data_IF_926708423706
#
_entry.id   IF_926708423706
#
_cell.length_a   1.000
_cell.length_b   1.000
_cell.length_c   1.000
_cell.angle_alpha   90.00
_cell.angle_beta   90.00
_cell.angle_gamma   90.00
#
_symmetry.space_group_name_H-M   'P 1'
#
loop_
_entity.id
_entity.type
_entity.pdbx_description
1 polymer ?
#
# COMPACT_ATOMS: atom_id res chain seq x y z
N UNK A 1 22.71 15.16 16.89
CA UNK A 1 22.53 16.95 16.53
C UNK A 1 21.23 16.72 15.33
N UNK A 2 21.30 15.61 14.63
CA UNK A 2 19.96 15.83 13.51
C UNK A 2 18.38 14.90 14.32
N UNK A 3 18.88 14.19 14.88
CA UNK A 3 17.83 13.19 16.18
C UNK A 3 17.14 14.33 16.51
N UNK A 4 17.63 15.23 17.66
CA UNK A 4 17.33 15.60 18.52
C UNK A 4 15.76 16.98 17.83
N UNK A 5 16.90 17.34 16.50
CA UNK A 5 16.46 18.67 15.67
C UNK A 5 14.75 17.92 15.37
N UNK A 6 14.70 16.44 14.73
CA UNK A 6 13.42 16.11 14.43
C UNK A 6 12.30 15.69 15.26
N UNK A 7 13.38 15.30 16.70
CA UNK A 7 12.20 15.03 17.71
C UNK A 7 11.63 16.26 18.11
N UNK A 8 12.49 17.57 18.14
CA UNK A 8 11.59 19.08 18.86
C UNK A 8 11.08 19.63 17.90
N UNK A 9 11.33 19.48 16.40
CA UNK A 9 10.13 19.92 15.51
C UNK A 9 8.94 19.10 15.28
N UNK A 10 8.94 17.76 15.34
CA UNK A 10 7.64 16.88 15.27
C UNK A 10 6.91 17.22 16.35
N UNK A 11 7.64 17.18 17.10
CA UNK A 11 7.06 17.70 19.30
C UNK A 11 5.96 18.87 18.92
N UNK A 12 6.43 20.23 18.05
CA UNK A 12 6.12 21.08 18.02
C UNK A 12 4.95 20.72 17.35
N UNK A 13 5.14 20.27 16.19
CA UNK A 13 4.47 20.83 15.27
C UNK A 13 3.40 18.99 15.42
N UNK A 14 2.98 18.17 16.17
CA UNK A 14 2.18 17.55 16.46
C UNK A 14 0.79 18.33 16.37
N UNK A 15 0.19 18.63 16.85
CA UNK A 15 -1.04 19.34 17.04
C UNK A 15 -1.48 19.58 15.83
N UNK A 16 -0.64 20.22 15.04
CA UNK A 16 -1.45 20.48 13.35
C UNK A 16 -1.16 18.91 12.78
N UNK A 17 -0.64 17.90 13.21
CA UNK A 17 -0.31 16.77 12.65
C UNK A 17 -2.04 15.52 12.61
N UNK A 18 -2.94 15.79 13.93
CA UNK A 18 -4.07 15.55 14.45
C UNK A 18 -4.83 16.49 13.61
N UNK A 19 -5.00 17.51 13.35
CA UNK A 19 -5.81 18.77 12.89
C UNK A 19 -5.87 17.64 11.23
N UNK A 20 -4.88 17.96 10.54
CA UNK A 20 -4.52 17.41 9.20
C UNK A 20 -5.31 16.01 9.40
N UNK A 21 -4.84 15.15 9.79
CA UNK A 21 -5.61 13.79 9.75
C UNK A 21 -6.95 13.81 10.24
N UNK A 22 -7.83 14.75 11.79
CA UNK A 22 -8.93 14.47 11.80
C UNK A 22 -9.55 15.28 10.38
N UNK A 23 -9.15 16.64 9.55
CA UNK A 23 -9.64 16.79 8.79
C UNK A 23 -9.67 15.91 7.65
N UNK A 24 -9.07 15.17 7.32
CA UNK A 24 -9.24 14.04 5.94
C UNK A 24 -10.15 12.84 6.76
N UNK A 25 -9.98 12.69 7.71
CA UNK A 25 -10.89 11.83 8.42
C UNK A 25 -12.59 11.86 8.28
N UNK A 26 -12.68 13.34 8.42
CA UNK A 26 -13.74 13.57 8.38
C UNK A 26 -14.45 14.02 7.12
N UNK A 27 -13.37 14.04 5.86
CA UNK A 27 -14.07 13.96 4.69
C UNK A 27 -13.44 13.71 3.25
N UNK A 28 -13.56 12.14 3.92
CA UNK A 28 -13.22 10.73 3.32
C UNK A 28 -13.72 10.67 1.59
N UNK A 29 -12.70 10.25 0.65
CA UNK A 29 -13.40 10.45 -0.92
C UNK A 29 -12.72 8.57 -1.23
N UNK A 30 -13.42 8.02 -1.40
CA UNK A 30 -13.01 6.57 -1.88
C UNK A 30 -11.94 6.40 -3.42
N UNK A 31 -11.70 5.24 -3.22
CA UNK A 31 -10.81 5.29 -4.27
C UNK A 31 -10.83 5.67 -5.96
N UNK A 32 -10.07 6.66 -6.42
CA UNK A 32 -10.66 7.15 -7.74
C UNK A 32 -10.94 8.21 -7.93
N UNK A 33 -11.71 8.94 -6.93
CA UNK A 33 -12.58 10.23 -6.32
C UNK A 33 -12.05 10.73 -5.85
N UNK A 34 -10.65 10.72 -5.42
CA UNK A 34 -10.25 11.68 -4.17
C UNK A 34 -9.71 13.58 -4.75
N UNK A 35 -10.84 13.84 -5.38
CA UNK A 35 -10.40 14.97 -6.10
C UNK A 35 -10.24 16.45 -5.23
N UNK A 36 -11.17 16.55 -3.77
CA UNK A 36 -11.30 17.06 -3.26
C UNK A 36 -9.88 17.22 -2.18
N UNK A 37 -9.56 15.90 -1.51
CA UNK A 37 -8.60 15.43 -0.85
C UNK A 37 -6.83 15.75 -1.53
N UNK A 38 -7.07 15.35 -2.70
CA UNK A 38 -5.68 16.22 -3.68
C UNK A 38 -5.57 17.33 -3.61
N UNK A 39 -6.76 17.87 -3.73
CA UNK A 39 -6.79 19.43 -3.94
C UNK A 39 -6.21 20.17 -1.97
N UNK A 40 -6.77 19.65 -1.57
CA UNK A 40 -6.19 19.46 0.36
C UNK A 40 -4.98 19.62 0.70
N UNK A 41 -4.49 18.89 -0.20
CA UNK A 41 -3.11 17.89 -0.13
C UNK A 41 -1.95 18.95 -0.84
N UNK A 42 -2.22 19.36 -1.88
CA UNK A 42 -1.37 20.32 -2.90
C UNK A 42 -1.85 21.54 -2.30
N UNK A 43 -2.75 22.28 -1.77
CA UNK A 43 -2.95 23.57 -0.84
C UNK A 43 -2.07 23.66 0.05
N UNK A 44 -2.37 22.75 1.35
CA UNK A 44 -1.18 22.48 2.28
C UNK A 44 0.50 22.48 1.92
N UNK A 45 0.87 21.90 0.87
CA UNK A 45 2.09 21.65 0.31
C UNK A 45 2.41 23.46 -0.32
N UNK A 46 1.56 24.41 -0.84
CA UNK A 46 1.79 25.69 -1.36
C UNK A 46 2.14 26.36 -0.05
N UNK A 47 1.07 26.28 0.60
CA UNK A 47 1.21 26.99 2.48
C UNK A 47 2.52 27.03 3.22
N UNK A 48 2.93 25.71 2.98
CA UNK A 48 3.86 25.03 3.36
C UNK A 48 5.47 26.25 2.74
N UNK A 49 5.07 26.59 1.31
CA UNK A 49 6.07 27.18 0.82
C UNK A 49 6.76 26.78 -0.22
N UNK A 50 6.09 25.42 -0.46
CA UNK A 50 6.56 24.25 -1.70
C UNK A 50 6.32 24.53 -2.79
N UNK A 51 7.20 24.81 -4.19
CA UNK A 51 7.08 25.88 -5.16
C UNK A 51 7.12 24.19 -6.01
N UNK A 52 7.60 23.13 -6.38
CA UNK A 52 7.85 22.22 -7.35
C UNK A 52 6.87 20.79 -7.12
N UNK A 53 5.62 21.59 -7.51
CA UNK A 53 4.66 20.67 -7.12
C UNK A 53 3.89 20.46 -8.79
N UNK A 54 3.68 18.84 -8.65
CA UNK A 54 3.14 18.34 -10.09
C UNK A 54 1.71 17.69 -9.52
N UNK A 55 0.54 17.90 -10.23
CA UNK A 55 -0.60 17.63 -9.50
C UNK A 55 -1.13 16.91 -10.85
N UNK A 56 -2.33 15.99 -10.74
CA UNK A 56 -3.11 14.79 -11.61
C UNK A 56 -2.02 14.30 -12.27
N UNK A 57 -0.97 13.50 -11.53
CA UNK A 57 -0.26 12.51 -12.01
C UNK A 57 -1.03 11.06 -12.38
N UNK A 58 -0.82 11.03 -13.07
CA UNK A 58 -1.76 9.31 -13.41
C UNK A 58 -3.64 9.64 -13.40
N UNK A 59 -4.04 10.29 -12.05
CA UNK A 59 -5.16 11.09 -11.99
C UNK A 59 -5.60 12.35 -10.98
N UNK A 60 -5.61 11.54 -9.91
CA UNK A 60 -5.15 12.76 -8.74
C UNK A 60 -4.07 12.66 -7.89
N UNK A 61 -3.13 11.44 -8.33
CA UNK A 61 -1.64 12.09 -7.74
C UNK A 61 -0.89 12.99 -7.55
N UNK A 62 -0.02 13.69 -6.68
CA UNK A 62 0.37 14.86 -5.98
C UNK A 62 1.92 13.90 -6.19
N UNK A 63 2.72 15.01 -6.53
CA UNK A 63 4.47 14.60 -6.73
C UNK A 63 5.21 15.97 -6.26
N UNK A 64 5.78 16.28 -5.34
CA UNK A 64 6.06 17.29 -4.72
C UNK A 64 7.52 17.35 -4.37
N UNK A 65 8.65 17.96 -5.22
CA UNK A 65 10.25 17.90 -4.80
C UNK A 65 10.37 19.12 -3.99
N UNK A 66 11.41 18.89 -3.38
CA UNK A 66 11.65 19.31 -2.09
C UNK A 66 13.75 19.17 -2.95
N UNK A 67 14.22 20.39 -2.98
CA UNK A 67 15.62 20.41 -3.28
C UNK A 67 16.30 20.51 -1.97
N UNK A 68 17.45 19.72 -2.28
CA UNK A 68 18.59 19.67 -1.04
C UNK A 68 19.86 20.62 -1.79
N UNK A 69 20.81 20.18 -0.80
CA UNK A 69 22.15 21.38 -1.19
C UNK A 69 22.85 20.38 -2.50
N UNK A 70 22.21 19.56 -2.96
CA UNK A 70 23.09 18.68 -3.80
C UNK A 70 21.80 17.60 -4.49
N UNK A 71 21.14 18.09 -6.37
CA UNK A 71 20.23 17.51 -6.67
C UNK A 71 21.06 16.11 -7.35
N UNK A 72 22.50 15.75 -7.06
CA UNK A 72 23.09 14.77 -8.09
C UNK A 72 22.54 13.57 -7.66
N UNK A 73 21.27 13.11 -6.29
CA UNK A 73 20.83 12.36 -6.01
C UNK A 73 19.31 12.56 -5.62
N UNK A 74 18.26 11.75 -5.57
CA UNK A 74 17.23 11.65 -4.70
C UNK A 74 16.67 10.71 -4.34
N UNK A 75 15.65 10.77 -2.55
CA UNK A 75 14.97 10.12 -2.40
C UNK A 75 13.60 10.34 -2.45
N UNK A 76 12.72 8.85 -2.50
CA UNK A 76 11.46 9.36 -2.11
C UNK A 76 10.59 8.94 -1.37
N UNK A 77 9.64 9.03 -0.89
CA UNK A 77 8.83 8.71 0.32
C UNK A 77 7.18 8.87 -0.39
N UNK A 78 6.50 7.79 0.16
CA UNK A 78 5.24 7.44 -0.66
C UNK A 78 4.14 7.56 0.59
N UNK A 79 3.11 8.31 0.50
CA UNK A 79 2.04 8.06 1.38
C UNK A 79 0.37 8.15 -0.06
N UNK A 80 -0.17 6.96 0.22
CA UNK A 80 -1.54 6.94 -0.24
C UNK A 80 -2.42 8.23 1.02
N UNK A 81 -3.62 8.10 -0.02
CA UNK A 81 -4.76 9.02 0.66
C UNK A 81 -6.36 8.44 0.14
N UNK A 82 -6.73 7.49 -0.17
CA UNK A 82 -7.67 7.53 -0.77
C UNK A 82 -8.59 6.61 0.52
N UNK A 83 -9.67 6.73 0.58
CA UNK A 83 -10.50 5.94 1.48
C UNK A 83 -11.45 4.90 1.25
N UNK A 84 -12.35 3.98 2.10
CA UNK A 84 -13.34 3.15 1.41
C UNK A 84 -14.83 3.13 1.71
N UNK A 85 -15.57 2.38 1.01
CA UNK A 85 -16.66 2.68 1.01
C UNK A 85 -17.26 1.79 2.50
N UNK A 86 -17.27 1.92 3.53
CA UNK A 86 -17.05 1.51 4.78
C UNK A 86 -17.82 2.51 5.95
N UNK A 87 -18.75 2.04 6.26
CA UNK A 87 -20.06 3.09 7.20
C UNK A 87 -19.27 3.54 8.60
N UNK A 88 -18.65 4.68 8.63
CA UNK A 88 -17.89 4.75 9.99
C UNK A 88 -18.83 4.65 11.34
N UNK A 89 -18.74 3.98 12.06
CA UNK A 89 -19.25 3.29 13.34
C UNK A 89 -19.43 3.88 14.68
N UNK A 90 -18.12 4.43 14.81
CA UNK A 90 -16.80 5.45 15.67
C UNK A 90 -17.59 6.74 16.28
N UNK A 91 -17.60 6.59 17.62
CA UNK A 91 -18.30 7.92 18.49
C UNK A 91 -17.51 8.69 19.15
N UNK A 92 -16.77 9.60 18.24
CA UNK A 92 -15.73 10.41 17.85
C UNK A 92 -15.88 11.86 17.50
N UNK A 93 -15.59 12.95 17.22
CA UNK A 93 -15.62 14.50 17.09
C UNK A 93 -15.24 13.61 15.55
N UNK A 94 -14.01 13.54 15.40
CA UNK A 94 -14.23 13.25 13.80
C UNK A 94 -14.15 12.28 13.02
N UNK A 95 -15.57 11.48 13.38
CA UNK A 95 -15.92 10.48 12.86
C UNK A 95 -16.45 11.44 11.16
N UNK A 96 -16.45 10.20 10.57
CA UNK A 96 -16.70 10.52 9.04
C UNK A 96 -17.81 11.67 8.68
N UNK A 97 -18.06 12.64 7.88
CA UNK A 97 -19.27 13.03 7.46
C UNK A 97 -19.96 13.00 6.53
N UNK A 98 -19.14 12.21 5.54
CA UNK A 98 -19.77 10.99 4.47
C UNK A 98 -19.97 9.96 4.46
N UNK A 99 -21.56 9.97 4.07
CA UNK A 99 -22.47 8.31 4.45
C UNK A 99 -21.52 7.41 4.09
N UNK A 100 -21.36 6.28 4.20
CA UNK A 100 -20.81 4.82 3.65
C UNK A 100 -19.12 5.40 2.81
N UNK A 101 -18.86 5.95 3.65
CA UNK A 101 -17.20 6.58 3.49
C UNK A 101 -16.56 6.76 4.50
N UNK A 102 -15.26 5.97 4.47
CA UNK A 102 -14.52 6.20 6.02
C UNK A 102 -12.65 6.01 5.31
N UNK A 103 -12.22 6.60 5.89
CA UNK A 103 -10.52 6.16 6.09
C UNK A 103 -10.36 5.17 7.30
N UNK A 104 -10.58 3.76 6.64
CA UNK A 104 -11.00 2.21 7.80
C UNK A 104 -9.22 1.72 7.55
N UNK A 105 -8.07 2.41 6.84
CA UNK A 105 -7.05 1.98 6.32
C UNK A 105 -5.77 2.80 7.22
N UNK A 106 -5.80 3.74 7.41
CA UNK A 106 -5.09 4.76 8.32
C UNK A 106 -4.45 5.93 7.21
N UNK A 107 -4.89 5.93 5.81
CA UNK A 107 -4.08 6.68 4.67
C UNK A 107 -4.20 7.77 4.82
N UNK A 108 -5.17 8.41 5.74
CA UNK A 108 -5.27 10.19 6.39
C UNK A 108 -3.67 10.00 7.44
N UNK A 109 -3.72 9.08 8.13
CA UNK A 109 -2.24 9.38 8.80
C UNK A 109 -1.28 8.88 8.14
N UNK A 110 -0.95 8.00 6.86
CA UNK A 110 0.06 8.37 5.97
C UNK A 110 0.37 9.47 5.51
N UNK A 111 -0.68 9.59 4.72
CA UNK A 111 -0.75 11.29 4.01
C UNK A 111 -0.16 12.18 5.41
N UNK A 112 -0.65 12.21 6.36
CA UNK A 112 -0.53 13.31 7.70
C UNK A 112 1.20 13.71 8.10
N UNK A 113 1.29 12.11 7.84
CA UNK A 113 2.99 11.73 8.21
C UNK A 113 3.66 12.41 7.26
N UNK A 114 3.80 12.36 5.71
CA UNK A 114 4.15 12.81 5.08
C UNK A 114 4.31 14.11 4.67
N UNK A 115 3.04 15.20 4.71
CA UNK A 115 3.29 16.40 4.94
C UNK A 115 4.01 17.00 6.12
N UNK A 116 4.12 16.42 7.28
CA UNK A 116 3.99 16.95 8.26
C UNK A 116 6.33 16.44 7.97
N UNK A 117 6.68 15.58 7.49
CA UNK A 117 7.78 15.22 6.83
C UNK A 117 8.30 16.19 5.68
N UNK A 118 7.31 16.69 4.62
CA UNK A 118 7.07 18.02 4.19
C UNK A 118 7.42 19.04 4.77
N UNK A 119 7.05 19.54 5.73
CA UNK A 119 7.14 20.93 6.26
C UNK A 119 8.29 20.98 7.28
N UNK A 120 8.69 19.88 7.76
CA UNK A 120 10.27 20.05 8.48
C UNK A 120 11.12 20.24 7.48
N UNK A 121 11.15 19.28 6.45
CA UNK A 121 12.34 19.62 5.42
C UNK A 121 12.56 20.94 4.85
N UNK A 122 11.30 21.48 4.65
CA UNK A 122 11.15 22.96 4.47
C UNK A 122 11.91 23.64 5.00
N UNK A 123 11.50 23.88 6.37
CA UNK A 123 11.99 24.37 7.51
C UNK A 123 13.76 24.71 7.63
N UNK A 124 14.16 23.13 7.26
CA UNK A 124 15.51 23.19 7.75
C UNK A 124 15.94 22.53 5.92
N UNK A 125 16.03 23.17 4.80
CA UNK A 125 16.78 23.03 3.87
C UNK A 125 18.35 23.29 3.93
N UNK A 126 18.82 23.84 4.39
CA UNK A 126 19.76 24.16 4.85
C UNK A 126 20.49 23.10 5.18
N UNK A 127 19.53 21.68 6.02
CA UNK A 127 20.64 20.40 6.11
C UNK A 127 19.96 19.32 5.31
N UNK A 128 19.01 19.47 4.33
CA UNK A 128 18.50 18.78 3.66
C UNK A 128 20.25 18.03 2.46
N UNK A 129 20.63 17.58 2.48
CA UNK A 129 21.81 16.62 1.32
C UNK A 129 21.59 16.78 0.11
N UNK A 130 19.92 16.10 -0.21
CA UNK A 130 19.84 15.95 -1.62
C UNK A 130 18.78 16.17 -1.79
N UNK A 131 18.10 15.87 -3.26
CA UNK A 131 16.39 16.19 -3.02
C UNK A 131 15.92 14.96 -2.05
N UNK A 132 14.79 15.62 -1.92
CA UNK A 132 13.53 14.51 -1.23
C UNK A 132 12.46 14.76 -2.31
N UNK A 133 11.80 13.56 -3.05
CA UNK A 133 10.80 13.72 -3.73
C UNK A 133 9.39 13.15 -2.70
N UNK A 134 8.37 13.55 -2.78
CA UNK A 134 7.21 12.90 -1.96
C UNK A 134 5.87 12.65 -2.73
N UNK A 135 5.44 11.74 -2.95
CA UNK A 135 4.79 11.20 -3.59
C UNK A 135 3.45 10.95 -2.75
N UNK A 136 2.24 11.54 -2.91
CA UNK A 136 0.93 11.80 -2.37
C UNK A 136 0.39 10.06 -3.62
N UNK A 137 -0.46 9.41 -3.07
CA UNK A 137 -0.88 8.22 -4.27
C UNK A 137 -2.74 8.36 -3.55
N UNK A 138 -2.89 8.41 -5.26
CA UNK A 138 -4.73 7.74 -4.95
C UNK A 138 -5.10 6.43 -5.32
N UNK A 139 -5.86 5.96 -5.19
CA UNK A 139 -6.64 4.49 -5.36
C UNK A 139 -5.49 3.27 -5.13
N UNK A 140 -4.95 3.30 -3.86
CA UNK A 140 -4.49 2.32 -3.33
C UNK A 140 -5.73 0.67 -3.01
N UNK A 141 -6.72 1.19 -2.43
CA UNK A 141 -7.45 0.03 -2.20
C UNK A 141 -8.34 -0.55 -3.17
N UNK A 142 -8.20 -0.07 -4.68
CA UNK A 142 -8.86 -0.81 -5.83
C UNK A 142 -8.17 -0.93 -6.74
N UNK A 143 -7.88 -2.62 -7.17
CA UNK A 143 -7.21 -2.49 -8.53
C UNK A 143 -7.95 -1.63 -9.66
N UNK A 144 -7.00 -1.35 -10.10
CA UNK A 144 -5.81 -1.80 -11.11
C UNK A 144 -4.47 -0.90 -9.78
N UNK A 145 -4.98 -0.17 -9.02
CA UNK A 145 -4.27 0.68 -8.11
C UNK A 145 -3.48 2.31 -8.72
N UNK A 146 -3.28 3.32 -7.65
CA UNK A 146 -3.14 4.55 -8.37
C UNK A 146 -1.18 4.46 -8.58
N UNK A 147 -0.24 3.40 -7.95
CA UNK A 147 0.89 3.59 -7.92
C UNK A 147 1.48 3.53 -9.42
N UNK A 148 0.62 2.30 -10.25
CA UNK A 148 1.38 2.49 -12.03
C UNK A 148 1.01 3.62 -12.82
N UNK A 149 -0.07 3.90 -12.67
CA UNK A 149 -0.30 4.78 -13.83
C UNK A 149 0.49 6.77 -13.45
N UNK A 150 1.09 6.52 -12.18
CA UNK A 150 1.50 7.30 -11.69
C UNK A 150 3.29 7.79 -11.73
N UNK A 151 3.65 5.95 -12.22
CA UNK A 151 4.94 5.67 -12.47
C UNK A 151 4.88 5.79 -13.81
N UNK A 152 3.95 5.29 -14.81
CA UNK A 152 4.26 5.77 -16.03
C UNK A 152 4.04 6.99 -16.57
N UNK A 153 3.66 8.03 -15.45
CA UNK A 153 3.34 9.30 -15.49
C UNK A 153 4.69 10.05 -15.04
N UNK A 154 5.73 9.69 -14.43
CA UNK A 154 6.93 9.95 -13.99
C UNK A 154 7.51 10.49 -12.88
N UNK A 155 6.16 9.54 -12.00
CA UNK A 155 6.19 9.83 -10.83
C UNK A 155 7.94 9.88 -10.11
N UNK A 156 8.41 8.76 -10.61
CA UNK A 156 9.65 8.00 -10.22
C UNK A 156 10.97 8.71 -11.01
N UNK A 157 10.91 9.36 -12.01
CA UNK A 157 11.79 10.60 -13.05
C UNK A 157 12.90 10.82 -11.94
N UNK A 158 13.96 10.38 -12.16
CA UNK A 158 15.41 10.57 -11.08
C UNK A 158 15.30 10.42 -9.97
N UNK A 159 14.71 9.05 -9.11
CA UNK A 159 14.41 8.51 -7.75
C UNK A 159 15.52 7.54 -8.14
N UNK A 160 16.54 7.68 -6.86
CA UNK A 160 17.15 6.67 -6.96
C UNK A 160 17.14 5.90 -5.61
N UNK A 161 16.36 6.26 -4.87
CA UNK A 161 15.42 5.46 -3.76
C UNK A 161 14.12 5.42 -3.42
N UNK A 162 13.49 4.63 -2.63
CA UNK A 162 11.89 4.94 -2.51
C UNK A 162 11.47 4.25 -0.96
N UNK A 163 10.99 4.61 -0.14
CA UNK A 163 10.67 4.30 0.83
C UNK A 163 9.15 4.45 1.11
N UNK A 164 8.21 3.59 1.91
CA UNK A 164 6.81 3.40 2.27
C UNK A 164 6.43 3.04 3.40
N UNK A 165 5.57 3.51 3.90
CA UNK A 165 4.99 2.83 5.72
C UNK A 165 3.31 2.67 5.51
N UNK A 166 3.27 1.51 6.09
CA UNK A 166 1.96 1.26 6.24
C UNK A 166 1.30 1.13 8.05
N UNK A 167 1.00 2.30 8.50
CA UNK A 167 -0.26 2.00 9.83
C UNK A 167 -0.56 0.40 10.10
N UNK A 168 -0.06 0.26 11.41
CA UNK A 168 -0.45 -1.32 11.10
C UNK A 168 -1.24 -2.08 12.75
N UNK A 169 -2.41 -1.60 13.10
CA UNK A 169 -2.76 -2.17 14.41
C UNK A 169 -2.64 -3.26 14.47
N UNK A 170 -2.68 -4.17 13.86
CA UNK A 170 -2.70 -5.62 14.67
C UNK A 170 -0.83 -5.88 15.28
N UNK A 171 -0.20 -4.58 15.24
CA UNK A 171 0.99 -4.43 16.37
C UNK A 171 0.83 -3.47 17.22
N UNK A 172 1.52 -3.26 18.26
CA UNK A 172 1.06 -2.69 19.39
C UNK A 172 2.11 -1.20 18.42
N UNK A 173 1.78 0.17 19.56
CA UNK A 173 2.20 1.28 19.47
C UNK A 173 3.70 0.88 19.62
N UNK A 174 4.96 1.67 19.48
CA UNK A 174 6.02 1.16 19.46
C UNK A 174 6.80 -0.05 18.90
N UNK A 175 6.48 -0.64 18.42
CA UNK A 175 6.96 -1.84 17.34
C UNK A 175 6.82 -1.35 15.86
N UNK A 176 8.30 -1.46 15.17
CA UNK A 176 7.97 -1.58 13.48
C UNK A 176 8.53 -3.01 12.97
N UNK A 177 7.26 -3.30 12.08
CA UNK A 177 7.25 -4.52 11.43
C UNK A 177 7.97 -4.65 10.17
N UNK A 178 8.98 -5.60 9.83
CA UNK A 178 9.51 -5.30 8.56
C UNK A 178 9.74 -6.79 8.20
N UNK A 179 10.43 -6.85 6.98
CA UNK A 179 10.65 -8.20 6.48
C UNK A 179 11.91 -7.45 5.49
N UNK A 180 12.64 -8.67 5.11
CA UNK A 180 14.11 -8.42 4.38
C UNK A 180 13.67 -9.12 2.98
N UNK A 181 12.56 -9.29 2.53
CA UNK A 181 12.20 -10.16 1.52
C UNK A 181 10.54 -9.77 1.40
N UNK A 182 9.81 -10.81 1.19
CA UNK A 182 8.35 -11.19 1.16
C UNK A 182 7.76 -10.36 2.05
N UNK A 183 6.97 -9.32 1.41
CA UNK A 183 6.12 -8.55 2.78
C UNK A 183 4.50 -8.87 2.80
N UNK A 184 4.31 -8.25 1.44
CA UNK A 184 2.75 -8.86 0.89
C UNK A 184 2.63 -9.61 -0.54
N UNK A 185 1.68 -10.19 -0.44
CA UNK A 185 1.20 -10.77 -1.25
C UNK A 185 0.90 -9.97 -2.84
N UNK A 186 0.84 -10.94 -4.09
CA UNK A 186 0.29 -10.50 -4.62
C UNK A 186 -1.24 -10.97 -4.90
N UNK A 187 -1.76 -9.79 -5.46
CA UNK A 187 -3.29 -9.82 -5.29
C UNK A 187 -4.40 -9.84 -6.80
N UNK A 188 -4.64 -10.90 -6.95
CA UNK A 188 -4.93 -10.79 -8.15
C UNK A 188 -6.39 -11.29 -8.05
N UNK A 189 -7.25 -11.01 -8.94
CA UNK A 189 -9.00 -11.29 -9.10
C UNK A 189 -9.17 -12.02 -10.70
N UNK A 190 -9.81 -12.97 -10.79
CA UNK A 190 -10.35 -13.24 -11.80
C UNK A 190 -12.22 -13.68 -11.83
N UNK A 191 -12.59 -13.93 -12.81
CA UNK A 191 -14.00 -14.65 -13.04
C UNK A 191 -14.30 -15.31 -14.30
N UNK A 192 -14.82 -16.46 -13.66
CA UNK A 192 -15.03 -17.39 -14.70
C UNK A 192 -16.95 -17.02 -15.07
N UNK A 193 -17.26 -17.23 -16.44
CA UNK A 193 -18.68 -17.08 -16.49
C UNK A 193 -18.84 -18.62 -17.40
N UNK A 194 -20.02 -18.86 -16.96
CA UNK A 194 -20.41 -20.53 -17.54
C UNK A 194 -21.73 -19.92 -18.10
N UNK A 195 -22.29 -20.70 -19.37
CA UNK A 195 -23.15 -20.90 -20.00
C UNK A 195 -23.21 -22.29 -20.53
N UNK A 196 -24.08 -22.55 -20.32
CA UNK A 196 -25.03 -23.79 -20.73
C UNK A 196 -26.31 -24.46 -20.67
N UNK A 197 -26.38 -25.11 -21.70
CA UNK A 197 -27.92 -25.90 -21.93
C UNK A 197 -28.11 -27.56 -21.29
N UNK A 198 -27.28 -27.67 -20.12
CA UNK A 198 -27.39 -28.49 -19.75
C UNK A 198 -27.55 -28.54 -18.00
N UNK A 199 -26.42 -28.12 -17.53
CA UNK A 199 -26.69 -27.47 -16.28
C UNK A 199 -25.50 -26.72 -15.27
N UNK A 200 -25.56 -25.73 -15.72
CA UNK A 200 -24.30 -25.07 -15.32
C UNK A 200 -24.11 -24.57 -13.70
N UNK A 201 -25.27 -25.20 -12.77
CA UNK A 201 -24.49 -25.52 -11.57
C UNK A 201 -23.85 -26.79 -11.74
N UNK A 202 -24.07 -27.97 -11.82
CA UNK A 202 -23.41 -28.59 -11.72
C UNK A 202 -21.38 -28.44 -12.10
N UNK A 203 -21.78 -27.84 -13.26
CA UNK A 203 -20.15 -27.54 -14.19
C UNK A 203 -19.52 -26.08 -13.26
N UNK A 204 -20.18 -25.19 -12.22
CA UNK A 204 -19.97 -24.45 -11.47
C UNK A 204 -19.22 -25.37 -10.25
N UNK A 205 -19.77 -26.08 -9.72
CA UNK A 205 -19.67 -26.90 -8.65
C UNK A 205 -18.17 -27.65 -9.07
N UNK A 206 -18.63 -28.02 -10.01
CA UNK A 206 -16.78 -29.01 -10.54
C UNK A 206 -15.81 -28.05 -10.68
N UNK A 207 -15.80 -26.89 -11.18
CA UNK A 207 -14.98 -25.75 -11.83
C UNK A 207 -14.43 -25.58 -9.49
N UNK A 208 -15.42 -25.29 -8.73
CA UNK A 208 -14.87 -24.82 -7.51
C UNK A 208 -14.15 -26.17 -6.97
N UNK A 209 -14.72 -27.23 -6.92
CA UNK A 209 -14.09 -28.51 -6.44
C UNK A 209 -12.44 -28.49 -7.40
N UNK A 210 -12.12 -28.62 -8.19
CA UNK A 210 -11.30 -28.98 -9.20
C UNK A 210 -9.98 -27.70 -9.02
N UNK A 211 -10.44 -26.63 -8.92
CA UNK A 211 -9.67 -25.04 -8.64
C UNK A 211 -9.12 -25.47 -7.13
N UNK A 212 -9.51 -25.57 -5.88
CA UNK A 212 -8.83 -26.07 -4.40
C UNK A 212 -7.51 -27.11 -4.78
N UNK A 213 -8.06 -27.97 -5.71
CA UNK A 213 -6.87 -29.32 -6.05
C UNK A 213 -5.60 -28.61 -6.79
N UNK A 214 -5.88 -27.18 -7.42
CA UNK A 214 -4.71 -26.68 -8.57
C UNK A 214 -3.48 -26.08 -6.71
N UNK A 215 -4.63 -25.15 -6.23
CA UNK A 215 -3.72 -25.14 -4.91
C UNK A 215 -3.00 -26.04 -3.80
N UNK A 216 -3.38 -26.78 -3.70
CA UNK A 216 -3.16 -28.37 -2.76
C UNK A 216 -1.80 -29.23 -3.45
N UNK A 217 -1.96 -28.91 -4.82
CA UNK A 217 -1.02 -30.01 -6.03
C UNK A 217 0.10 -29.38 -6.42
N UNK A 218 -0.03 -28.28 -7.33
CA UNK A 218 1.08 -27.55 -7.44
C UNK A 218 1.89 -26.47 -7.04
N UNK A 219 1.83 -25.92 -5.57
CA UNK A 219 2.30 -25.17 -4.58
C UNK A 219 3.74 -26.35 -3.69
N UNK A 220 5.06 -25.87 -4.38
CA UNK A 220 5.77 -26.72 -3.72
C UNK A 220 5.93 -26.37 -1.92
N UNK A 221 6.88 -27.29 -1.04
CA UNK A 221 7.21 -27.07 0.02
C UNK A 221 7.51 -25.30 0.70
N UNK A 222 6.72 -24.91 1.66
CA UNK A 222 7.01 -23.56 1.48
C UNK A 222 6.70 -22.41 0.93
N UNK A 223 6.54 -22.97 -0.63
CA UNK A 223 5.19 -22.05 -1.29
C UNK A 223 4.15 -21.84 -0.73
N UNK A 224 3.73 -20.22 -1.04
CA UNK A 224 2.60 -20.02 0.13
C UNK A 224 1.42 -19.71 -1.61
N UNK A 225 0.55 -20.37 -1.76
CA UNK A 225 -0.48 -20.34 -2.71
C UNK A 225 -1.89 -20.35 -2.06
N UNK A 226 -2.87 -19.43 -2.24
CA UNK A 226 -4.13 -19.21 -2.03
C UNK A 226 -5.24 -18.74 -3.20
N UNK A 227 -6.10 -19.70 -3.41
CA UNK A 227 -7.13 -18.96 -4.53
C UNK A 227 -7.98 -19.57 -3.60
N UNK A 228 -8.82 -18.07 -3.42
CA UNK A 228 -10.34 -18.26 -2.89
C UNK A 228 -11.34 -17.79 -3.83
N UNK A 229 -12.54 -18.17 -3.51
CA UNK A 229 -13.82 -18.19 -4.85
C UNK A 229 -14.51 -17.42 -3.83
N UNK A 230 -14.54 -15.93 -3.87
CA UNK A 230 -15.50 -15.25 -3.00
C UNK A 230 -16.57 -14.94 -3.44
N UNK A 231 -17.29 -15.58 -4.39
CA UNK A 231 -18.80 -15.00 -4.60
C UNK A 231 -19.02 -15.93 -6.06
N UNK A 232 -19.90 -17.09 -5.85
CA UNK A 232 -20.39 -17.79 -6.56
C UNK A 232 -22.12 -17.54 -6.45
N UNK A 233 -22.63 -17.11 -8.27
CA UNK A 233 -24.06 -17.09 -8.29
C UNK A 233 -24.69 -18.30 -9.41
N UNK A 234 -25.32 -18.61 -9.57
CA UNK A 234 -25.66 -20.27 -10.59
C UNK A 234 -27.35 -19.87 -10.92
N UNK A 235 -27.51 -20.31 -11.70
CA UNK A 235 -29.20 -20.82 -12.79
C UNK A 235 -28.77 -22.39 -13.19
N UNK A 236 -29.48 -22.85 -13.48
CA UNK A 236 -29.68 -23.95 -14.34
C UNK A 236 -28.60 -23.51 -15.53
N UNK A 237 -28.62 -22.79 -15.99
CA UNK A 237 -28.14 -22.15 -17.58
C UNK A 237 -27.16 -21.35 -17.68
N UNK A 238 -26.92 -20.38 -16.59
CA UNK A 238 -25.58 -19.91 -16.09
C UNK A 238 -25.21 -19.74 -14.82
N UNK A 239 -23.82 -19.57 -15.30
CA UNK A 239 -23.04 -19.02 -13.12
C UNK A 239 -21.92 -18.26 -13.71
N UNK A 240 -21.54 -17.89 -12.64
CA UNK A 240 -20.78 -16.71 -12.22
C UNK A 240 -19.98 -16.96 -11.30
N UNK A 241 -18.36 -17.05 -11.53
CA UNK A 241 -17.45 -17.11 -10.21
C UNK A 241 -16.46 -15.74 -10.09
N UNK A 242 -16.26 -15.39 -9.06
CA UNK A 242 -15.36 -14.70 -8.65
C UNK A 242 -14.26 -14.95 -7.98
N UNK A 243 -13.37 -14.86 -7.83
CA UNK A 243 -12.12 -15.47 -6.83
C UNK A 243 -11.00 -14.57 -6.77
N UNK A 244 -10.12 -14.64 -6.39
CA UNK A 244 -8.46 -14.17 -5.66
C UNK A 244 -7.65 -15.01 -5.40
N UNK A 245 -6.19 -14.76 -6.51
CA UNK A 245 -5.11 -15.79 -6.36
C UNK A 245 -4.01 -14.49 -5.41
N UNK A 246 -3.66 -15.18 -4.05
CA UNK A 246 -2.33 -14.81 -3.45
C UNK A 246 -1.14 -15.54 -3.86
N UNK A 247 -0.11 -14.85 -4.06
CA UNK A 247 1.25 -15.77 -4.15
C UNK A 247 2.62 -14.93 -3.96
N UNK A 248 3.43 -15.77 -3.86
CA UNK A 248 4.86 -14.56 -4.24
C UNK A 248 5.67 -15.22 -5.00
N UNK A 249 5.42 -15.80 -5.63
CA UNK A 249 6.52 -16.43 -7.14
C UNK A 249 5.69 -16.32 -8.30
N UNK A 250 6.31 -15.65 -9.15
CA UNK A 250 5.87 -15.13 -10.61
C UNK A 250 5.47 -16.03 -11.43
N UNK A 251 6.70 -17.42 -11.13
CA UNK A 251 6.45 -18.53 -12.46
C UNK A 251 5.17 -19.51 -11.72
N UNK A 252 5.07 -19.55 -10.19
CA UNK A 252 3.93 -20.32 -9.91
C UNK A 252 2.36 -19.61 -10.20
N UNK A 253 2.38 -18.49 -10.11
CA UNK A 253 1.28 -17.61 -10.56
C UNK A 253 0.87 -18.04 -12.10
N UNK A 254 2.46 -17.97 -13.11
CA UNK A 254 1.37 -18.22 -14.65
C UNK A 254 1.01 -19.29 -14.52
N UNK A 255 1.75 -20.49 -13.70
CA UNK A 255 1.33 -21.99 -13.65
C UNK A 255 0.13 -22.24 -13.04
N UNK A 256 -0.62 -21.27 -12.48
CA UNK A 256 -1.82 -21.51 -11.83
C UNK A 256 -2.84 -20.92 -12.82
N UNK A 257 -3.00 -19.43 -13.52
CA UNK A 257 -3.56 -18.91 -14.70
C UNK A 257 -3.93 -20.68 -15.31
N UNK A 258 -2.40 -20.59 -16.42
CA UNK A 258 -1.91 -22.06 -17.05
C UNK A 258 -3.28 -22.92 -16.87
N UNK A 259 -3.38 -23.53 -15.33
CA UNK A 259 -4.00 -24.71 -14.90
C UNK A 259 -5.41 -24.41 -15.06
N UNK A 260 -5.91 -22.77 -14.71
CA UNK A 260 -7.51 -22.74 -14.36
C UNK A 260 -7.88 -22.49 -15.79
N UNK A 261 -7.14 -21.89 -16.88
CA UNK A 261 -7.49 -21.86 -18.37
C UNK A 261 -7.81 -23.18 -18.64
N UNK A 262 -6.68 -24.20 -18.37
CA UNK A 262 -6.79 -25.48 -19.06
C UNK A 262 -8.25 -26.41 -18.40
N UNK A 263 -8.45 -26.05 -17.25
CA UNK A 263 -8.99 -26.36 -16.53
C UNK A 263 -10.53 -26.31 -17.02
N UNK A 264 -10.82 -24.87 -17.62
CA UNK A 264 -12.22 -24.42 -18.58
C UNK A 264 -11.92 -25.06 -19.59
N UNK A 265 -11.41 -25.19 -20.25
CA UNK A 265 -11.04 -25.75 -21.78
C UNK A 265 -11.66 -27.31 -21.98
N UNK A 266 -11.23 -27.83 -20.53
CA UNK A 266 -12.28 -29.38 -20.32
C UNK A 266 -12.98 -29.53 -19.68
N UNK A 267 -13.74 -28.49 -18.82
CA UNK A 267 -15.11 -28.65 -18.65
C UNK A 267 -15.73 -27.92 -19.85
N UNK A 268 -15.41 -27.24 -20.40
CA UNK A 268 -16.25 -26.90 -21.66
C UNK A 268 -16.43 -28.08 -23.01
N UNK A 269 -15.26 -29.06 -22.70
CA UNK A 269 -14.85 -29.91 -24.32
C UNK A 269 -15.73 -31.34 -23.47
N UNK A 270 -15.83 -31.28 -22.51
CA UNK A 270 -16.36 -32.56 -21.32
C UNK A 270 -17.92 -32.06 -21.38
N UNK A 271 -18.67 -30.91 -21.51
CA UNK A 271 -20.47 -30.72 -21.46
C UNK A 271 -20.56 -29.89 -22.74
N UNK A 272 -21.54 -30.68 -23.24
CA UNK A 272 -21.64 -30.35 -25.04
C UNK A 272 -22.60 -29.34 -24.61
N UNK A 273 -22.86 -28.05 -25.60
CA UNK A 273 -23.76 -26.87 -25.60
C UNK A 273 -22.90 -25.82 -24.90
N UNK A 274 -22.20 -26.30 -24.01
CA UNK A 274 -20.88 -25.65 -22.71
C UNK A 274 -20.72 -24.61 -23.62
N UNK A 275 -20.18 -23.06 -23.00
CA UNK A 275 -19.31 -22.18 -23.18
C UNK A 275 -18.75 -21.38 -21.92
N UNK A 276 -17.49 -21.36 -21.22
CA UNK A 276 -16.87 -20.99 -19.87
C UNK A 276 -15.84 -19.63 -20.84
N UNK A 277 -15.82 -18.67 -20.42
CA UNK A 277 -15.27 -17.78 -20.46
C UNK A 277 -14.33 -17.53 -19.19
N UNK A 278 -13.05 -17.58 -19.25
CA UNK A 278 -12.12 -17.22 -18.09
C UNK A 278 -11.83 -15.75 -18.44
N UNK A 279 -11.56 -15.08 -17.24
CA UNK A 279 -11.44 -13.50 -16.79
C UNK A 279 -10.78 -13.15 -16.04
N UNK A 280 -9.58 -12.86 -16.82
CA UNK A 280 -7.95 -12.66 -15.76
C UNK A 280 -8.28 -10.85 -15.76
N UNK A 281 -8.35 -10.58 -14.49
CA UNK A 281 -8.29 -8.54 -14.37
C UNK A 281 -6.73 -8.33 -13.97
N UNK A 282 -6.11 -9.32 -13.46
CA UNK A 282 -4.76 -8.71 -13.28
C UNK A 282 -5.09 -8.20 -11.53
N UNK A 283 -4.00 -7.83 -11.09
CA UNK A 283 -3.59 -7.33 -9.93
C UNK A 283 -3.00 -6.74 -9.24
N UNK A 284 -2.06 -6.63 -8.47
CA UNK A 284 -0.92 -6.12 -7.70
C UNK A 284 -0.20 -7.37 -7.47
N UNK A 285 1.65 -6.88 -7.53
CA UNK A 285 2.82 -7.78 -7.81
C UNK A 285 2.96 -7.99 -6.14
N UNK A 286 3.52 -9.49 -6.24
CA UNK A 286 3.85 -9.23 -4.50
C UNK A 286 4.57 -7.98 -4.04
N UNK A 287 5.02 -7.71 -3.01
CA UNK A 287 5.77 -6.55 -2.73
C UNK A 287 6.57 -7.59 -1.72
N UNK A 288 7.73 -7.18 -2.23
CA UNK A 288 9.20 -7.39 -2.10
C UNK A 288 10.19 -6.84 -1.41
N UNK A 289 10.58 -6.54 -0.51
CA UNK A 289 11.49 -5.49 -0.09
C UNK A 289 12.99 -5.99 -0.50
N UNK A 290 13.78 -4.68 -0.85
CA UNK A 290 15.22 -4.73 -1.24
C UNK A 290 15.75 -5.03 0.27
N UNK A 291 16.37 -6.31 0.50
CA UNK A 291 17.57 -6.20 1.78
C UNK A 291 18.05 -5.11 2.06
N UNK A 292 19.02 -4.74 1.29
CA UNK A 292 19.53 -3.48 1.69
C UNK A 292 18.74 -2.02 2.01
N UNK A 293 17.76 -1.98 1.23
CA UNK A 293 16.69 -0.81 1.97
C UNK A 293 15.98 -1.14 3.24
N UNK A 294 15.66 -2.52 3.74
CA UNK A 294 15.34 -2.88 4.87
C UNK A 294 16.75 -2.58 5.74
N UNK A 295 17.78 -2.98 5.41
CA UNK A 295 19.26 -2.80 6.05
C UNK A 295 19.25 -1.17 6.76
N UNK A 296 19.34 -0.18 5.47
CA UNK A 296 19.39 1.55 5.82
C UNK A 296 18.05 1.61 6.67
N UNK A 297 16.63 1.59 6.18
CA UNK A 297 15.79 1.75 7.36
C UNK A 297 16.03 0.94 8.67
N UNK A 298 16.25 -0.01 8.96
CA UNK A 298 16.90 -0.26 10.20
C UNK A 298 17.40 0.29 11.52
N UNK A 299 19.00 0.82 10.25
CA UNK A 299 20.09 1.02 10.67
C UNK A 299 19.97 2.57 11.33
N UNK A 300 18.95 2.99 10.68
CA UNK A 300 18.52 4.33 11.07
C UNK A 300 17.26 4.58 12.19
N UNK A 301 16.50 4.07 11.93
CA UNK A 301 15.30 3.89 12.85
C UNK A 301 15.50 3.21 14.16
N UNK A 302 17.29 2.31 14.36
CA UNK A 302 17.68 2.20 16.02
C UNK A 302 18.36 3.79 16.30
N UNK A 303 18.22 4.16 15.58
CA UNK A 303 18.85 5.70 15.79
C UNK A 303 17.91 6.58 16.80
N UNK A 304 16.77 7.18 15.77
CA UNK A 304 15.86 7.60 16.01
C UNK A 304 14.89 7.31 16.98
N UNK A 305 14.65 6.33 16.51
CA UNK A 305 13.56 5.95 17.39
C UNK A 305 14.30 4.37 18.47
N UNK A 306 15.22 4.58 19.42
CA UNK A 306 15.79 3.16 20.20
C UNK A 306 14.73 2.73 20.78
N UNK A 307 13.87 3.18 20.96
CA UNK A 307 12.31 2.61 21.85
C UNK A 307 11.77 1.65 20.90
N UNK A 308 11.59 1.70 19.71
CA UNK A 308 10.89 0.80 18.78
C UNK A 308 11.38 -0.55 19.33
N UNK A 309 10.44 -1.61 19.52
CA UNK A 309 10.66 -3.19 19.41
C UNK A 309 10.83 -3.08 17.97
N UNK A 310 12.14 -3.85 17.19
CA UNK A 310 11.68 -4.33 15.67
C UNK A 310 11.88 -5.72 15.69
N UNK A 311 10.62 -5.88 14.88
CA UNK A 311 9.94 -7.36 14.35
C UNK A 311 9.92 -7.60 13.39
N UNK A 312 10.81 -8.67 12.45
CA UNK A 312 10.46 -9.44 11.54
C UNK A 312 9.17 -10.31 11.53
N UNK A 313 8.32 -9.46 10.75
CA UNK A 313 7.01 -10.26 10.16
C UNK A 313 7.36 -11.25 9.10
N UNK A 314 6.25 -12.21 9.52
CA UNK A 314 5.73 -13.26 8.59
C UNK A 314 5.13 -12.49 7.19
N UNK A 315 5.05 -13.06 6.38
CA UNK A 315 4.48 -12.41 5.05
C UNK A 315 3.24 -12.51 5.20
N UNK A 316 2.32 -11.19 4.66
CA UNK A 316 1.36 -10.94 5.09
C UNK A 316 0.16 -11.07 3.85
N UNK A 317 -0.68 -12.28 3.66
CA UNK A 317 -1.66 -12.38 2.72
C UNK A 317 -2.68 -11.20 1.85
N UNK A 318 -2.02 -9.94 2.29
CA UNK A 318 -2.10 -8.57 1.79
C UNK A 318 -2.10 -8.05 0.19
N UNK A 319 -2.50 -7.74 -0.51
CA UNK A 319 -2.04 -6.57 -1.49
C UNK A 319 -1.57 -5.16 -1.42
N UNK A 320 -0.56 -4.79 -1.51
CA UNK A 320 -0.44 -3.11 -1.65
C UNK A 320 0.62 -2.76 -2.40
N UNK A 321 -0.02 -1.67 -3.33
CA UNK A 321 0.13 -1.71 -4.44
C UNK A 321 1.78 -0.84 -4.73
N UNK A 322 2.24 -0.52 -3.68
CA UNK A 322 3.76 0.26 -3.61
C UNK A 322 4.71 -0.83 -4.17
N UNK A 323 4.15 -2.38 -4.14
CA UNK A 323 5.27 -3.37 -4.89
C UNK A 323 5.51 -2.14 -6.34
N UNK A 324 4.95 -2.12 -6.92
CA UNK A 324 5.01 -1.60 -7.95
C UNK A 324 6.05 -0.66 -8.13
N UNK A 325 6.77 0.34 -7.16
CA UNK A 325 7.63 0.70 -7.17
C UNK A 325 8.74 0.45 -6.39
N UNK A 326 8.87 -0.62 -5.76
CA UNK A 326 10.20 -1.81 -5.70
C UNK A 326 10.15 -2.21 -6.84
N UNK A 327 9.08 -2.83 -8.00
CA UNK A 327 9.57 -2.93 -8.78
C UNK A 327 11.02 -2.05 -10.09
N UNK A 328 11.03 -1.12 -9.70
CA UNK A 328 11.36 0.03 -10.64
C UNK A 328 12.28 0.90 -9.82
N UNK A 329 12.28 0.98 -8.23
CA UNK A 329 13.57 1.79 -7.90
C UNK A 329 13.59 1.26 -6.32
N UNK A 330 15.32 0.91 -6.04
CA UNK A 330 15.45 0.23 -5.06
C UNK A 330 15.11 0.88 -3.17
N UNK A 331 14.48 -0.21 -2.22
CA UNK A 331 14.09 0.63 -1.51
C UNK A 331 13.36 -0.11 0.22
N UNK A 332 12.57 0.14 0.50
CA UNK A 332 11.73 -0.43 1.14
C UNK A 332 10.32 0.09 2.20
N UNK A 333 9.42 -1.01 2.61
CA UNK A 333 8.21 -0.90 2.97
C UNK A 333 7.82 -1.35 4.35
N UNK A 334 7.62 -0.69 5.08
CA UNK A 334 7.56 -0.94 6.96
C UNK A 334 6.63 -0.91 7.37
N UNK A 335 5.86 -1.82 7.95
CA UNK A 335 4.92 -1.64 9.11
C UNK A 335 5.07 -1.12 10.28
N UNK A 336 4.46 0.44 10.68
CA UNK A 336 4.63 0.57 11.81
C UNK A 336 3.56 0.69 13.00
N UNK A 337 3.80 0.17 14.08
CA UNK A 337 2.55 -0.46 14.92
C UNK A 337 1.57 0.64 15.63
N UNK A 338 0.09 0.50 15.42
CA UNK A 338 -0.34 2.00 15.38
C UNK A 338 -1.87 1.04 16.40
N UNK A 339 -1.65 0.05 16.87
CA UNK A 339 -2.73 -0.70 17.66
C UNK A 339 -2.46 -0.27 19.33
N UNK A 340 -4.01 -0.60 19.81
CA UNK A 340 -3.91 -0.89 21.15
C UNK A 340 -4.65 -1.45 21.75
N UNK A 341 -4.97 -1.84 23.04
CA UNK A 341 -5.99 -2.43 23.76
C UNK A 341 -7.65 -2.05 23.87
N UNK A 342 -7.44 -0.33 23.57
CA UNK A 342 -8.71 -0.46 23.52
C UNK A 342 -9.34 0.67 22.72
N UNK A 343 -9.13 1.45 21.84
CA UNK A 343 -10.09 2.50 20.87
C UNK A 343 -9.50 1.71 19.63
N UNK A 344 -7.73 1.15 19.79
CA UNK A 344 -6.87 1.25 17.97
C UNK A 344 -6.89 -0.35 18.26
N UNK A 345 -7.77 -1.47 18.77
CA UNK A 345 -7.92 -2.40 18.67
C UNK A 345 -8.67 -3.52 17.53
N UNK A 346 -9.58 -2.38 16.92
CA UNK A 346 -10.00 -3.39 15.27
C UNK A 346 -9.20 -3.14 14.16
N UNK A 347 -9.70 -4.35 13.09
CA UNK A 347 -8.04 -4.90 12.08
C UNK A 347 -8.42 -3.37 11.27
N UNK A 348 -7.86 -3.29 10.05
CA UNK A 348 -8.21 -2.27 9.33
C UNK A 348 -9.62 -3.10 8.47
N UNK A 349 -10.06 -2.31 7.51
CA UNK A 349 -11.46 -2.05 7.30
C UNK A 349 -12.30 -2.53 8.03
N UNK A 350 -12.58 -2.73 9.59
CA UNK A 350 -13.54 -2.28 9.95
C UNK A 350 -14.16 -1.39 10.58
N UNK A 351 -15.44 -1.47 10.55
CA UNK A 351 -16.50 -0.17 10.87
C UNK A 351 -15.97 1.09 11.96
N UNK A 352 -15.08 0.27 13.20
CA UNK A 352 -15.12 0.94 14.16
C UNK A 352 -12.95 0.91 14.37
N UNK A 353 -12.97 0.90 12.73
CA UNK A 353 -10.81 1.28 12.97
C UNK A 353 -10.80 2.63 13.09
N UNK A 354 -9.62 2.66 13.99
CA UNK A 354 -9.11 3.90 14.61
C UNK A 354 -7.54 3.94 14.79
N UNK A 355 -6.80 4.58 15.15
CA UNK A 355 -5.27 4.15 15.43
C UNK A 355 -4.61 5.64 16.08
N UNK A 356 -3.71 4.94 16.89
CA UNK A 356 -2.98 5.66 17.98
C UNK A 356 -2.35 6.93 16.87
N UNK A 357 -2.61 8.19 16.88
CA UNK A 357 -2.32 9.52 16.05
C UNK A 357 -0.81 9.83 16.50
N UNK A 358 -0.32 9.12 17.87
CA UNK A 358 1.34 9.05 18.19
C UNK A 358 2.44 8.72 16.85
N UNK A 359 1.95 7.58 15.89
CA UNK A 359 2.46 6.86 14.98
C UNK A 359 2.91 7.46 13.66
N UNK A 360 2.15 8.71 13.57
CA UNK A 360 2.51 9.82 12.84
C UNK A 360 3.79 10.49 12.64
N UNK A 361 3.70 10.50 14.20
CA UNK A 361 5.45 11.18 14.46
C UNK A 361 6.46 9.97 14.44
N UNK A 362 6.47 8.47 14.43
CA UNK A 362 7.23 7.80 14.55
C UNK A 362 7.29 7.62 12.63
N UNK A 363 6.11 7.34 11.61
CA UNK A 363 6.62 7.51 10.66
C UNK A 363 7.39 8.37 9.86
N UNK A 364 6.99 9.97 10.61
CA UNK A 364 7.45 10.98 9.94
C UNK A 364 8.85 11.00 10.57
N UNK A 365 9.39 10.93 11.72
CA UNK A 365 10.52 10.93 12.13
C UNK A 365 11.53 9.93 11.55
N UNK A 366 11.24 8.60 10.86
CA UNK A 366 11.89 7.41 10.13
C UNK A 366 11.81 8.45 8.88
N UNK A 367 10.71 8.68 7.74
CA UNK A 367 11.23 9.65 6.74
C UNK A 367 12.37 10.36 6.96
N UNK A 368 12.43 11.44 8.06
CA UNK A 368 13.21 12.84 8.30
C UNK A 368 14.37 11.77 8.42
N UNK A 369 14.50 10.84 9.13
CA UNK A 369 16.19 10.24 9.21
C UNK A 369 16.51 9.78 8.11
N UNK A 370 16.03 9.36 7.06
CA UNK A 370 16.22 8.65 6.10
C UNK A 370 16.87 10.02 5.00
N UNK A 371 16.27 11.05 4.85
CA UNK A 371 16.42 12.12 4.09
C UNK A 371 17.55 12.62 4.41
N UNK A 372 17.56 12.90 5.69
CA UNK A 372 18.72 13.81 6.02
C UNK A 372 19.68 12.71 5.73
N UNK A 373 20.10 11.99 5.98
CA UNK A 373 20.84 11.16 5.69
C UNK A 373 21.11 10.00 4.27
N UNK A 374 20.09 10.83 3.31
CA UNK A 374 20.07 10.33 1.80
C UNK A 374 21.26 9.80 0.98
N UNK A 375 22.59 10.73 1.43
CA UNK A 375 23.94 10.76 0.95
C UNK A 375 24.47 9.01 0.97
N UNK A 376 24.21 8.39 2.77
CA UNK A 376 24.55 6.84 2.85
C UNK A 376 23.51 6.10 2.64
N UNK A 377 21.90 6.44 2.49
CA UNK A 377 21.08 5.87 2.02
C UNK A 377 21.41 5.07 0.75
N UNK A 378 21.63 6.43 0.10
CA UNK A 378 21.51 5.65 -1.40
C UNK A 378 22.39 5.09 -1.95
N UNK A 379 24.42 5.69 -1.19
CA UNK A 379 25.35 5.05 -1.99
C UNK A 379 25.23 3.48 -1.41
N UNK A 380 24.82 3.05 -0.32
CA UNK A 380 24.83 1.63 0.06
C UNK A 380 24.01 0.46 -0.78
N UNK A 381 22.63 1.93 -0.94
CA UNK A 381 21.60 0.87 -2.05
C UNK A 381 22.24 0.46 -3.34
N UNK A 382 22.83 1.37 -3.91
CA UNK A 382 24.01 1.28 -5.06
C UNK A 382 24.70 0.25 -5.29
N UNK A 383 25.44 -0.37 -4.27
CA UNK A 383 26.84 -0.87 -4.37
C UNK A 383 26.38 -2.50 -4.74
N UNK A 384 24.96 -3.16 -4.44
CA UNK A 384 24.73 -4.09 -4.58
C UNK A 384 24.27 -4.15 -6.11
N UNK A 385 24.06 -2.84 -7.29
CA UNK A 385 23.80 -2.92 -8.41
C UNK A 385 24.97 -3.27 -9.65
#
# INVERSE_FOLDING_TARGET
MIENLIKNELKTYYPEMIKLRRYMHMHPEVSFNEKNTAEFINNYLLEIGLKDIKTNIGLYGIVARIKGQDSSKTIAFRADFDALSINDMKDTEYKSTVPNVMHACGHDGHTTALLATCKVLMDNLDKLPHDVVAIFQYGEEQAPGGAKPMIDAGCLDNVDAIFGAHLWTPLPLETLGYSYNELCAAADRFEVKISSKENANLIAAEFVSMTQQIASRFSKPRETLVITLGKLESTCNEASITGTIRHFNKELHQLVLDKIQKLCLSLEDENTETKIDFIYYGGYPPLINHKKGTEELLSYVSKILPQLNLEEVEPLMIGEDFAYYLENVPGAFFLIGAGNDTFAKYPHHHPNFDFEEEVMKHTSSIFLSLAFNSNKVITNLKEEQ
#
